data_IF_618027592799
#
_entry.id   IF_618027592799
#
_cell.length_a   1.000
_cell.length_b   1.000
_cell.length_c   1.000
_cell.angle_alpha   90.00
_cell.angle_beta   90.00
_cell.angle_gamma   90.00
#
_symmetry.space_group_name_H-M   'P 1'
#
loop_
_entity.id
_entity.type
_entity.pdbx_description
1 polymer ?
#
# COMPACT_ATOMS: atom_id res chain seq x y z
N UNK A 1 5.26 33.22 24.63
CA UNK A 1 5.91 31.55 24.02
C UNK A 1 5.79 31.07 23.18
N UNK A 2 6.21 31.30 21.85
CA UNK A 2 6.20 30.51 20.73
C UNK A 2 6.16 29.30 20.84
N UNK A 3 5.17 28.65 20.35
CA UNK A 3 5.19 27.16 19.93
C UNK A 3 5.17 27.55 18.71
N UNK A 4 6.24 27.04 18.15
CA UNK A 4 6.66 26.01 17.05
C UNK A 4 6.55 24.78 17.31
N UNK A 5 5.15 24.57 16.62
CA UNK A 5 4.89 23.05 16.52
C UNK A 5 6.30 22.69 15.87
N UNK A 6 7.13 21.74 16.01
CA UNK A 6 7.85 21.07 15.47
C UNK A 6 7.19 20.43 13.88
N UNK A 7 7.66 20.95 12.95
CA UNK A 7 6.84 19.94 11.75
C UNK A 7 7.93 18.99 11.57
N UNK A 8 7.42 17.79 12.04
CA UNK A 8 8.03 16.49 11.70
C UNK A 8 7.20 16.17 10.67
N UNK A 9 8.81 15.40 9.68
CA UNK A 9 8.90 15.10 8.57
C UNK A 9 9.42 13.39 8.71
N UNK A 10 8.53 12.59 8.26
CA UNK A 10 8.63 11.57 7.97
C UNK A 10 8.37 10.73 6.73
N UNK A 11 9.28 9.89 6.75
CA UNK A 11 9.19 9.34 5.14
C UNK A 11 9.20 8.02 5.91
N UNK A 12 8.21 7.27 4.53
CA UNK A 12 8.03 5.78 4.89
C UNK A 12 8.20 5.10 3.27
N UNK A 13 8.94 3.84 3.22
CA UNK A 13 8.77 3.58 1.73
C UNK A 13 7.26 2.75 1.57
N UNK A 14 6.73 2.71 0.44
CA UNK A 14 5.38 1.81 0.08
C UNK A 14 6.20 1.19 -1.31
N UNK A 15 5.12 -0.06 -1.16
CA UNK A 15 4.96 -0.99 -2.21
C UNK A 15 4.13 -1.26 -2.28
N UNK A 16 3.09 -1.03 -3.89
CA UNK A 16 2.00 -1.38 -4.56
C UNK A 16 1.71 -1.18 -5.85
N UNK A 17 0.55 -1.47 -5.89
CA UNK A 17 0.34 -1.44 -7.41
C UNK A 17 -0.63 -0.32 -7.65
N UNK A 18 -0.52 -0.13 -8.84
CA UNK A 18 -1.65 1.51 -9.34
C UNK A 18 -3.07 1.04 -9.27
N UNK A 19 -3.96 1.80 -8.55
CA UNK A 19 -5.51 1.54 -8.64
C UNK A 19 -6.04 1.72 -10.31
N UNK A 20 -5.83 0.83 -11.12
CA UNK A 20 -6.75 1.41 -12.18
C UNK A 20 -8.10 0.93 -11.96
N UNK A 21 -8.88 1.50 -13.09
CA UNK A 21 -10.24 1.31 -13.27
C UNK A 21 -10.84 -0.21 -13.08
N UNK A 22 -10.18 -0.89 -13.93
CA UNK A 22 -10.24 -2.78 -13.18
C UNK A 22 -9.71 -3.35 -11.90
N UNK A 23 -8.82 -2.82 -11.34
CA UNK A 23 -8.51 -3.19 -10.14
C UNK A 23 -9.40 -2.96 -9.05
N UNK A 24 -9.53 -1.15 -9.64
CA UNK A 24 -10.59 -0.77 -8.53
C UNK A 24 -12.42 -1.72 -8.59
N UNK A 25 -12.43 -1.84 -9.86
CA UNK A 25 -13.48 -2.64 -9.96
C UNK A 25 -13.78 -4.40 -9.14
N UNK A 26 -12.81 -4.76 -8.97
CA UNK A 26 -12.53 -5.95 -8.71
C UNK A 26 -12.50 -6.05 -6.93
N UNK A 27 -11.42 -5.24 -6.94
CA UNK A 27 -11.74 -4.61 -4.94
C UNK A 27 -12.93 -4.47 -4.49
N UNK A 28 -13.43 -3.84 -5.34
CA UNK A 28 -15.27 -3.01 -4.53
C UNK A 28 -15.85 -4.59 -4.93
N UNK A 29 -15.87 -5.63 -5.60
CA UNK A 29 -16.39 -6.58 -5.62
C UNK A 29 -15.98 -7.56 -4.21
N UNK A 30 -14.77 -7.16 -4.11
CA UNK A 30 -14.43 -8.51 -2.79
C UNK A 30 -14.52 -7.94 -1.52
N UNK A 31 -15.74 -9.07 -0.50
CA UNK A 31 -15.70 -9.08 0.96
C UNK A 31 -14.31 -8.71 1.42
N UNK A 32 -13.80 -9.33 1.55
CA UNK A 32 -12.36 -9.46 2.73
C UNK A 32 -11.93 -7.75 2.46
N UNK A 33 -11.62 -7.46 1.28
CA UNK A 33 -11.06 -5.98 1.20
C UNK A 33 -11.97 -5.02 1.16
N UNK A 34 -13.32 -5.13 1.58
CA UNK A 34 -14.08 -4.19 2.39
C UNK A 34 -13.67 -4.42 3.84
N UNK A 35 -14.29 -5.18 3.98
CA UNK A 35 -13.78 -5.86 5.45
C UNK A 35 -12.17 -5.28 6.17
N UNK A 36 -11.47 -5.24 5.36
CA UNK A 36 -10.04 -4.05 5.60
C UNK A 36 -9.94 -2.91 5.75
N UNK A 37 -11.23 -2.69 4.91
CA UNK A 37 -11.83 -0.70 4.89
C UNK A 37 -12.04 -0.31 6.11
N UNK A 38 -12.95 -1.05 6.43
CA UNK A 38 -13.99 -0.97 7.49
C UNK A 38 -12.98 -0.73 8.96
N UNK A 39 -12.14 -1.57 9.28
CA UNK A 39 -11.29 -1.91 10.10
C UNK A 39 -9.98 -0.83 10.74
N UNK A 40 -10.62 0.21 11.55
CA UNK A 40 -10.12 1.97 12.06
C UNK A 40 -8.65 1.67 12.34
N UNK A 41 -7.91 0.01 12.17
CA UNK A 41 -6.39 0.16 12.49
C UNK A 41 -6.03 -0.92 11.38
N UNK A 42 -5.26 -0.65 9.91
CA UNK A 42 -4.49 -1.47 9.47
C UNK A 42 -3.90 -2.23 10.16
N UNK A 43 -4.12 -4.09 10.49
CA UNK A 43 -3.14 -4.85 10.43
C UNK A 43 -1.54 -4.70 9.48
N UNK A 44 -1.13 -5.05 10.49
CA UNK A 44 0.59 -4.91 9.87
C UNK A 44 0.07 -6.43 8.92
N UNK A 45 0.71 -5.77 7.79
CA UNK A 45 0.55 -6.73 6.57
C UNK A 45 -0.84 -6.45 5.49
N UNK A 46 -1.51 -5.63 6.22
CA UNK A 46 -2.84 -5.79 5.20
C UNK A 46 -2.61 -4.45 3.97
N UNK A 47 -3.17 -4.63 2.91
CA UNK A 47 -2.67 -3.58 2.01
C UNK A 47 -4.30 -2.30 2.37
N UNK A 48 -3.23 -1.16 2.01
CA UNK A 48 -3.99 0.51 1.97
C UNK A 48 -4.37 1.07 0.69
N UNK A 49 -5.09 2.07 0.83
CA UNK A 49 -4.56 2.72 -0.81
C UNK A 49 -4.24 3.72 -0.24
N UNK A 50 -3.47 4.58 -0.93
CA UNK A 50 -2.35 5.47 -1.12
C UNK A 50 -2.69 6.47 -2.66
N UNK A 51 -2.65 7.90 -2.31
CA UNK A 51 -2.22 9.05 -3.18
C UNK A 51 -0.62 9.57 -3.74
N UNK A 52 -0.23 9.16 -4.58
CA UNK A 52 1.09 9.36 -4.72
C UNK A 52 1.51 10.13 -6.56
N UNK A 53 1.91 11.26 -6.97
CA UNK A 53 2.14 11.76 -7.85
C UNK A 53 0.33 12.18 -8.50
N UNK A 54 -0.65 12.53 -8.29
CA UNK A 54 -1.71 12.61 -9.09
C UNK A 54 -2.63 11.02 -9.36
N UNK A 55 -2.25 10.13 -8.65
CA UNK A 55 -2.55 8.21 -8.84
C UNK A 55 -2.66 8.04 -7.51
N UNK A 56 -4.13 6.94 -7.67
CA UNK A 56 -4.25 6.06 -6.68
C UNK A 56 -3.08 4.79 -6.99
N UNK A 57 -2.96 3.95 -5.37
CA UNK A 57 -1.92 2.85 -5.48
C UNK A 57 -2.80 2.14 -4.40
N UNK A 58 -2.79 0.29 -4.57
CA UNK A 58 -2.90 0.46 -3.42
C UNK A 58 -1.49 -0.90 -3.31
N UNK A 59 -1.24 -0.89 -2.08
CA UNK A 59 -0.15 -1.95 -1.19
C UNK A 59 0.46 -1.61 0.31
N UNK A 60 1.10 -1.77 0.68
CA UNK A 60 1.16 -1.79 1.97
C UNK A 60 3.06 -0.40 2.40
N UNK A 61 2.93 0.35 3.48
CA UNK A 61 4.39 0.59 3.57
C UNK A 61 5.01 -0.33 4.48
N UNK A 62 5.75 -0.32 4.49
CA UNK A 62 7.30 -1.16 4.82
C UNK A 62 7.43 -0.66 5.96
N UNK A 63 7.84 -2.20 6.92
CA UNK A 63 8.17 -1.47 8.51
C UNK A 63 9.28 -1.05 8.88
N UNK A 64 10.37 -1.04 8.01
CA UNK A 64 11.74 -1.06 8.35
C UNK A 64 12.02 -0.20 7.20
N UNK A 65 13.19 1.18 8.12
CA UNK A 65 13.77 2.10 7.35
C UNK A 65 14.85 1.70 5.94
N UNK A 66 15.43 0.49 6.55
CA UNK A 66 16.43 0.21 5.68
C UNK A 66 15.93 -1.30 5.61
N UNK A 67 16.04 -1.80 4.09
CA UNK A 67 15.58 -3.27 3.94
C UNK A 67 17.53 -3.19 2.75
N UNK A 68 17.00 -4.78 2.38
CA UNK A 68 18.40 -5.40 1.27
C UNK A 68 17.18 -5.73 0.21
N UNK A 69 17.52 -6.08 -1.12
CA UNK A 69 16.84 -6.36 -1.82
C UNK A 69 16.22 -7.57 -2.02
N UNK A 70 16.97 -8.85 -1.03
CA UNK A 70 15.88 -9.37 -0.77
C UNK A 70 14.80 -9.97 -0.32
N UNK A 71 15.04 -8.88 1.15
CA UNK A 71 13.54 -8.55 2.26
C UNK A 71 12.59 -7.54 1.14
N UNK A 72 13.14 -6.95 0.12
CA UNK A 72 12.23 -6.17 -0.82
C UNK A 72 10.96 -6.77 -1.58
N UNK A 73 11.65 -8.29 -1.88
CA UNK A 73 11.44 -9.06 -2.77
C UNK A 73 10.26 -9.87 -2.12
N UNK A 74 10.86 -10.13 -0.92
CA UNK A 74 9.68 -10.51 0.48
C UNK A 74 8.41 -9.73 0.63
N UNK A 75 8.43 -8.71 0.37
CA UNK A 75 7.50 -7.59 0.51
C UNK A 75 6.52 -7.62 -0.61
N UNK A 76 7.08 -8.02 -1.67
CA UNK A 76 6.20 -7.90 -3.73
C UNK A 76 5.59 -8.96 -3.21
N UNK A 77 6.50 -10.08 -3.12
CA UNK A 77 5.30 -11.35 -2.90
C UNK A 77 4.28 -11.11 -2.03
N UNK A 78 4.36 -10.62 -1.06
CA UNK A 78 3.26 -10.91 0.41
C UNK A 78 2.13 -9.80 -0.52
N UNK A 79 2.32 -8.49 -1.22
CA UNK A 79 1.32 -7.60 -1.70
C UNK A 79 0.92 -8.52 -2.64
N UNK A 80 1.31 -9.23 -3.42
CA UNK A 80 0.93 -10.05 -4.52
C UNK A 80 0.28 -11.12 -3.83
N UNK A 81 0.40 -11.78 -3.06
CA UNK A 81 -0.28 -12.59 -2.06
C UNK A 81 -1.61 -12.09 -1.72
N UNK A 82 -1.22 -11.03 -1.07
CA UNK A 82 -2.84 -10.21 -0.67
C UNK A 82 -3.83 -9.94 -1.68
N UNK A 83 -3.05 -9.03 -2.99
CA UNK A 83 -3.98 -9.23 -4.41
C UNK A 83 -4.60 -10.08 -5.04
N UNK A 84 -4.00 -11.76 -4.50
CA UNK A 84 -4.61 -12.93 -5.20
C UNK A 84 -5.71 -13.25 -3.97
N UNK A 85 -5.66 -12.99 -2.48
CA UNK A 85 -6.73 -12.78 -1.59
C UNK A 85 -7.74 -12.12 -1.65
N UNK A 86 -7.88 -11.27 -2.27
CA UNK A 86 -8.75 -9.83 -2.49
C UNK A 86 -9.36 -10.57 -3.95
N UNK A 87 -8.59 -10.93 -4.73
CA UNK A 87 -9.39 -10.89 -6.18
C UNK A 87 -8.16 -12.00 -6.91
N UNK A 88 -8.96 -13.03 -6.52
CA UNK A 88 -8.70 -14.05 -7.26
C UNK A 88 -8.41 -14.45 -8.62
N UNK A 89 -8.96 -13.83 -9.65
CA UNK A 89 -9.20 -13.58 -11.25
C UNK A 89 -8.40 -12.45 -11.53
N UNK A 90 -7.47 -11.84 -10.89
CA UNK A 90 -7.03 -11.13 -11.34
C UNK A 90 -5.38 -11.50 -11.97
N UNK A 91 -5.41 -11.31 -13.16
CA UNK A 91 -4.26 -11.60 -13.69
C UNK A 91 -3.02 -11.36 -13.17
N UNK A 92 -1.46 -11.93 -13.05
CA UNK A 92 -0.86 -11.20 -12.57
C UNK A 92 -0.27 -10.39 -12.92
N UNK A 93 -0.30 -10.24 -14.79
CA UNK A 93 0.52 -9.13 -15.44
C UNK A 93 -0.03 -8.08 -14.84
N UNK A 94 -1.21 -7.95 -15.00
CA UNK A 94 -1.68 -6.65 -14.48
C UNK A 94 -1.05 -5.86 -12.86
N UNK A 95 -0.90 -6.85 -12.50
CA UNK A 95 -0.11 -6.41 -10.49
C UNK A 95 1.39 -5.56 -10.90
N UNK A 96 1.49 -4.58 -11.62
CA UNK A 96 2.73 -4.14 -11.64
C UNK A 96 3.13 -2.96 -10.83
N UNK A 97 4.21 -3.61 -9.54
CA UNK A 97 4.21 -3.13 -8.75
C UNK A 97 5.46 -2.23 -8.89
N UNK A 98 4.86 -1.41 -8.00
CA UNK A 98 6.09 0.16 -8.18
C UNK A 98 6.40 0.55 -6.42
N UNK A 99 7.68 0.65 -6.06
CA UNK A 99 8.44 1.20 -4.79
C UNK A 99 8.44 2.75 -4.68
N UNK A 100 8.05 3.09 -3.75
CA UNK A 100 8.63 4.91 -3.78
C UNK A 100 8.61 5.20 -2.30
N UNK A 101 8.89 6.12 -1.72
CA UNK A 101 9.09 7.03 -0.98
C UNK A 101 7.43 7.72 -0.76
N UNK A 102 6.80 8.06 0.67
CA UNK A 102 6.14 8.11 0.81
C UNK A 102 5.97 9.82 2.22
N UNK A 103 5.87 11.20 1.67
CA UNK A 103 6.34 11.91 2.99
C UNK A 103 5.27 12.12 3.65
N UNK A 104 5.24 12.20 5.03
CA UNK A 104 4.06 13.10 6.00
C UNK A 104 4.02 13.81 6.29
N UNK A 105 3.87 15.41 6.32
CA UNK A 105 4.11 16.56 7.38
C UNK A 105 3.47 16.29 8.55
N UNK A 106 3.36 16.38 9.64
CA UNK A 106 2.79 16.82 10.69
C UNK A 106 3.18 18.14 11.79
#
# INVERSE_FOLDING_TARGET
MSTEIEKRILVKVFVGCRLHAELRLQLNQSHAWKQVKIESKPQDGTLCEVHYQQKDYVGMFLPQETLTLSELKEYERLVQQKFKEYCPSLEEETIKLVVFPQIFIS
#
